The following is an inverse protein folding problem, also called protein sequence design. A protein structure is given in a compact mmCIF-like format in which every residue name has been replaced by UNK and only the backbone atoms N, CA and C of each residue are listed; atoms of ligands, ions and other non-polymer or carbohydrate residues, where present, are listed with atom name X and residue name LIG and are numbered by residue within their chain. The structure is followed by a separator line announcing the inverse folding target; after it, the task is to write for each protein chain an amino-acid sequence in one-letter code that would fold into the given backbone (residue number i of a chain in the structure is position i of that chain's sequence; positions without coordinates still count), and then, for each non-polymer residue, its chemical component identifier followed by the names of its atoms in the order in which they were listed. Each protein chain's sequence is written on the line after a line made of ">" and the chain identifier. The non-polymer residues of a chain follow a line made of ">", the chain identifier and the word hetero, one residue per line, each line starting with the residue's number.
data_IF_685178447073
#
_entry.id   IF_685178447073
#
_cell.length_a   1.000
_cell.length_b   1.000
_cell.length_c   1.000
_cell.angle_alpha   90.00
_cell.angle_beta   90.00
_cell.angle_gamma   90.00
#
_symmetry.space_group_name_H-M   'P 1'
#
loop_
_entity.id
_entity.type
_entity.pdbx_description
1 polymer ?
#
# COMPACT_ATOMS: atom_id res chain seq x y z
N UNK A 1 -62.00 15.50 -42.27
CA UNK A 1 -61.90 14.68 -40.93
C UNK A 1 -61.07 13.64 -41.29
N UNK A 2 -59.69 13.93 -41.12
CA UNK A 2 -58.22 13.43 -41.48
C UNK A 2 -58.04 12.35 -40.54
N UNK A 3 -57.38 11.10 -40.48
CA UNK A 3 -56.93 10.00 -40.12
C UNK A 3 -55.64 10.05 -40.11
N UNK A 4 -54.81 10.34 -39.26
CA UNK A 4 -53.50 9.90 -39.29
C UNK A 4 -53.30 8.97 -38.08
N UNK A 5 -52.45 7.67 -38.48
CA UNK A 5 -52.22 6.65 -38.01
C UNK A 5 -50.13 7.12 -37.36
N UNK A 6 -50.17 6.93 -36.25
CA UNK A 6 -48.56 7.08 -35.47
C UNK A 6 -48.19 5.76 -35.72
N UNK A 7 -47.43 5.52 -36.32
CA UNK A 7 -46.39 4.18 -35.83
C UNK A 7 -45.38 4.25 -34.64
N UNK A 8 -45.71 3.57 -33.63
CA UNK A 8 -44.73 3.39 -32.47
C UNK A 8 -43.14 2.42 -33.33
N UNK A 9 -42.54 3.59 -33.50
CA UNK A 9 -41.13 2.53 -33.64
C UNK A 9 -40.58 2.15 -32.18
N UNK A 10 -40.39 0.78 -31.86
CA UNK A 10 -39.49 -0.01 -30.87
C UNK A 10 -38.53 0.38 -30.98
N UNK A 11 -37.55 1.37 -30.36
CA UNK A 11 -36.18 1.10 -29.94
C UNK A 11 -36.31 0.00 -28.79
N UNK A 12 -35.41 -1.38 -29.47
CA UNK A 12 -34.74 -2.35 -28.81
C UNK A 12 -33.07 -0.98 -27.66
N UNK A 13 -32.85 -1.71 -26.88
CA UNK A 13 -31.43 -1.11 -26.29
C UNK A 13 -30.68 -2.34 -26.48
N UNK A 14 -29.86 -1.89 -27.34
CA UNK A 14 -28.41 -2.73 -27.77
C UNK A 14 -27.85 -2.73 -26.63
N UNK A 15 -27.70 -3.99 -26.19
CA UNK A 15 -26.81 -4.28 -25.07
C UNK A 15 -25.43 -4.35 -25.22
N UNK A 16 -24.33 -3.43 -25.58
CA UNK A 16 -23.06 -3.18 -25.55
C UNK A 16 -22.79 -4.08 -24.72
N UNK A 17 -22.43 -5.62 -24.79
CA UNK A 17 -21.20 -6.38 -23.88
C UNK A 17 -20.12 -5.46 -24.04
N UNK A 18 -19.54 -4.81 -22.88
CA UNK A 18 -18.19 -4.48 -23.07
C UNK A 18 -17.46 -5.68 -22.85
N UNK A 19 -16.60 -5.68 -23.63
CA UNK A 19 -15.54 -7.09 -23.50
C UNK A 19 -14.55 -6.69 -22.37
N UNK A 20 -14.78 -7.11 -21.40
CA UNK A 20 -13.93 -7.04 -19.96
C UNK A 20 -12.72 -8.08 -20.42
N UNK A 21 -12.40 -8.40 -21.55
CA UNK A 21 -11.24 -9.22 -22.01
C UNK A 21 -9.56 -9.12 -21.49
N UNK A 22 -8.92 -7.63 -21.32
CA UNK A 22 -7.96 -7.21 -21.32
C UNK A 22 -7.59 -6.81 -19.98
N UNK A 23 -8.43 -6.66 -19.28
CA UNK A 23 -7.89 -6.60 -17.03
C UNK A 23 -6.83 -7.53 -16.79
N UNK A 24 -6.68 -8.59 -17.52
CA UNK A 24 -5.95 -10.28 -17.00
C UNK A 24 -5.26 -9.62 -17.91
N UNK A 25 -4.21 -9.02 -17.84
CA UNK A 25 -2.79 -9.05 -18.29
C UNK A 25 -2.40 -9.91 -17.59
N UNK A 26 -1.37 -10.57 -19.04
CA UNK A 26 -0.83 -12.31 -18.44
C UNK A 26 -0.35 -12.37 -16.66
N UNK A 27 -0.48 -12.50 -16.20
CA UNK A 27 -0.15 -12.91 -14.91
C UNK A 27 0.77 -14.03 -15.16
N UNK A 28 1.83 -13.47 -15.52
CA UNK A 28 3.57 -14.70 -15.66
C UNK A 28 3.34 -14.89 -14.05
N UNK A 29 3.20 -16.03 -13.56
CA UNK A 29 3.11 -16.55 -12.38
C UNK A 29 4.06 -16.00 -11.48
N UNK A 30 3.19 -15.20 -10.62
CA UNK A 30 3.76 -14.34 -9.95
C UNK A 30 4.00 -15.31 -8.41
N UNK A 31 4.74 -16.14 -8.82
CA UNK A 31 5.49 -16.96 -7.82
C UNK A 31 5.72 -16.61 -6.25
N UNK A 32 4.22 -16.78 -5.93
CA UNK A 32 4.86 -15.89 -4.57
C UNK A 32 5.41 -16.67 -3.71
N UNK A 33 6.50 -16.37 -3.38
CA UNK A 33 7.89 -17.04 -3.41
C UNK A 33 7.45 -17.25 -2.08
N UNK A 34 7.00 -18.60 -1.28
CA UNK A 34 6.78 -18.47 -0.12
C UNK A 34 8.23 -18.28 0.30
N UNK A 35 8.98 -17.82 1.32
CA UNK A 35 9.73 -17.06 1.98
C UNK A 35 9.95 -17.88 2.84
N UNK A 36 10.35 -19.44 2.75
CA UNK A 36 10.55 -20.45 4.13
C UNK A 36 11.97 -19.98 4.49
N UNK A 37 11.13 -18.94 5.87
CA UNK A 37 11.93 -18.84 7.16
C UNK A 37 12.51 -19.79 8.07
N UNK A 38 13.70 -20.39 7.91
CA UNK A 38 14.09 -20.97 8.79
C UNK A 38 13.46 -20.91 10.24
N UNK A 39 12.62 -21.66 11.21
CA UNK A 39 11.68 -20.97 12.47
C UNK A 39 12.90 -21.86 13.69
N UNK A 40 13.07 -21.12 14.66
CA UNK A 40 13.39 -21.48 15.60
C UNK A 40 12.63 -20.95 17.15
N UNK A 41 11.28 -22.04 17.71
CA UNK A 41 10.23 -21.28 18.67
C UNK A 41 11.39 -22.20 19.95
N UNK A 42 11.19 -21.00 20.64
CA UNK A 42 11.12 -21.32 22.33
C UNK A 42 10.01 -20.57 23.35
N UNK A 43 9.64 -21.30 23.99
CA UNK A 43 8.25 -21.33 24.70
C UNK A 43 8.64 -20.60 26.17
N UNK A 44 8.22 -19.28 26.75
CA UNK A 44 8.53 -18.29 27.63
C UNK A 44 7.85 -18.90 28.59
N UNK A 45 8.76 -18.76 30.08
CA UNK A 45 7.99 -18.85 31.44
C UNK A 45 6.49 -18.47 31.73
N UNK A 46 5.97 -17.09 31.03
CA UNK A 46 4.98 -16.48 30.98
C UNK A 46 4.88 -14.70 30.52
N UNK A 47 3.53 -14.57 30.82
CA UNK A 47 4.01 -12.78 30.67
C UNK A 47 4.44 -12.10 30.69
N UNK A 48 5.62 -11.68 31.62
CA UNK A 48 6.73 -11.19 32.22
C UNK A 48 8.33 -11.61 31.69
N UNK A 49 7.91 -12.47 31.09
CA UNK A 49 9.08 -13.30 30.35
C UNK A 49 10.00 -12.12 29.30
N UNK A 50 10.94 -11.73 29.68
CA UNK A 50 11.64 -11.22 28.64
C UNK A 50 11.96 -12.17 27.82
N UNK A 51 11.74 -11.72 26.16
CA UNK A 51 12.14 -12.38 24.88
C UNK A 51 13.29 -12.29 24.30
N UNK A 52 14.14 -12.57 23.74
CA UNK A 52 15.81 -12.27 22.68
C UNK A 52 15.21 -10.81 22.04
N UNK A 53 14.40 -10.52 21.65
CA UNK A 53 13.87 -9.11 20.94
C UNK A 53 13.36 -7.98 22.01
N UNK A 54 13.69 -8.29 23.31
CA UNK A 54 14.32 -7.35 24.50
C UNK A 54 13.07 -6.64 25.11
N UNK A 55 11.58 -7.27 24.68
CA UNK A 55 10.07 -7.07 25.59
C UNK A 55 9.79 -8.06 25.84
N UNK A 56 8.51 -8.15 26.56
CA UNK A 56 7.78 -9.39 26.98
C UNK A 56 6.25 -9.39 26.49
N UNK A 57 5.91 -10.12 27.03
CA UNK A 57 4.39 -10.16 26.06
C UNK A 57 3.22 -9.46 26.82
N UNK A 58 3.66 -8.95 28.33
CA UNK A 58 3.01 -8.29 28.90
C UNK A 58 3.05 -6.75 28.85
N UNK A 59 4.11 -5.88 27.44
CA UNK A 59 4.07 -5.08 27.22
C UNK A 59 3.10 -5.36 25.54
N UNK A 60 3.06 -5.91 24.68
CA UNK A 60 2.37 -6.74 23.81
C UNK A 60 1.03 -6.46 24.52
N UNK A 61 0.38 -7.24 24.85
CA UNK A 61 -1.09 -6.91 25.65
C UNK A 61 -1.07 -5.72 26.09
N UNK A 62 -0.65 -5.06 26.61
CA UNK A 62 -0.67 -3.67 27.29
C UNK A 62 -1.44 -2.95 26.35
N UNK A 63 -0.98 -3.21 25.37
CA UNK A 63 -1.36 -2.40 23.85
C UNK A 63 -2.82 -3.47 23.13
N UNK A 64 -2.96 -4.09 23.22
CA UNK A 64 -3.43 -5.49 22.41
C UNK A 64 -4.96 -5.13 22.95
N UNK A 65 -4.45 -6.06 24.29
CA UNK A 65 -5.86 -6.72 25.09
C UNK A 65 -6.54 -5.66 25.57
N UNK A 66 -8.18 -5.87 25.34
CA UNK A 66 -9.07 -5.21 25.44
C UNK A 66 -10.02 -4.68 24.47
N UNK A 67 -11.07 -3.99 24.30
CA UNK A 67 -11.85 -3.37 23.44
C UNK A 67 -11.52 -2.48 22.33
N UNK A 68 -11.74 -2.74 21.52
CA UNK A 68 -11.26 -1.89 20.41
C UNK A 68 -12.44 -0.99 19.03
N UNK A 69 -12.25 0.09 19.00
CA UNK A 69 -13.62 0.03 17.61
C UNK A 69 -12.70 0.75 16.81
N UNK A 70 -13.03 1.15 15.10
CA UNK A 70 -12.46 1.75 14.30
C UNK A 70 -13.71 1.99 13.53
N UNK A 71 -14.08 2.94 13.07
CA UNK A 71 -14.50 3.55 11.26
C UNK A 71 -14.23 2.23 10.58
N UNK A 72 -14.52 1.60 9.79
CA UNK A 72 -14.69 0.50 8.59
C UNK A 72 -15.29 1.25 7.42
N UNK A 73 -14.85 0.95 6.32
CA UNK A 73 -15.52 1.07 5.17
C UNK A 73 -15.29 -0.02 3.86
N UNK A 74 -16.43 -0.82 4.19
CA UNK A 74 -16.75 -1.40 2.78
C UNK A 74 -16.84 -1.18 1.71
N UNK A 75 -15.60 -1.65 0.97
CA UNK A 75 -15.40 -1.45 -0.61
C UNK A 75 -16.64 -2.13 -1.06
N UNK A 76 -16.48 -1.42 -2.86
CA UNK A 76 -17.62 -1.61 -3.91
C UNK A 76 -16.45 -2.72 -4.66
N UNK A 77 -17.06 -3.53 -5.60
CA UNK A 77 -15.92 -4.41 -6.43
C UNK A 77 -16.19 -5.41 -7.10
N UNK A 78 -15.87 -6.42 -7.70
CA UNK A 78 -16.15 -7.72 -7.90
C UNK A 78 -16.77 -8.40 -7.14
N UNK A 79 -17.18 -8.54 -5.72
CA UNK A 79 -17.52 -8.95 -4.81
C UNK A 79 -18.87 -8.27 -4.37
N UNK A 80 -19.59 -8.23 -3.94
CA UNK A 80 -20.53 -7.72 -3.16
C UNK A 80 -20.81 -8.24 -1.97
N UNK A 81 -21.39 -7.04 -0.83
CA UNK A 81 -21.63 -7.94 0.27
C UNK A 81 -22.97 -7.38 1.01
N UNK A 82 -23.93 -7.70 1.92
CA UNK A 82 -24.72 -7.33 2.22
C UNK A 82 -24.97 -7.86 4.49
N UNK A 83 -25.27 -7.50 4.99
CA UNK A 83 -26.46 -6.41 4.75
C UNK A 83 -25.34 -4.97 4.87
N UNK A 84 -24.43 -4.39 5.21
CA UNK A 84 -23.55 -3.56 5.66
C UNK A 84 -22.89 -3.16 4.11
N UNK A 85 -22.73 -2.00 3.35
CA UNK A 85 -22.06 -0.91 2.62
C UNK A 85 -21.40 0.10 3.11
N UNK A 86 -20.40 1.12 2.15
CA UNK A 86 -20.08 2.10 2.42
C UNK A 86 -18.95 2.09 4.12
N UNK A 87 -18.91 2.93 4.62
CA UNK A 87 -18.95 3.30 6.27
C UNK A 87 -19.42 2.78 6.93
N UNK A 88 -18.81 2.09 7.97
CA UNK A 88 -19.51 1.68 9.03
C UNK A 88 -18.72 1.83 10.39
N UNK A 89 -18.93 0.58 11.99
CA UNK A 89 -17.82 0.96 12.92
C UNK A 89 -17.88 -0.67 13.21
N UNK A 90 -16.63 -1.01 13.16
CA UNK A 90 -15.96 -2.28 13.57
C UNK A 90 -15.52 -2.09 15.15
N UNK A 91 -16.22 -3.18 15.66
CA UNK A 91 -15.63 -3.12 17.23
C UNK A 91 -14.68 -5.10 17.24
N UNK A 92 -13.61 -4.39 18.04
CA UNK A 92 -12.82 -6.03 18.42
C UNK A 92 -12.42 -6.12 19.95
N UNK A 93 -12.63 -7.18 20.02
CA UNK A 93 -12.20 -7.56 21.73
C UNK A 93 -11.03 -8.59 21.49
N UNK A 94 -10.12 -8.63 21.95
CA UNK A 94 -8.74 -9.15 21.99
C UNK A 94 -8.80 -9.36 23.67
N UNK A 95 -8.29 -10.69 23.89
CA UNK A 95 -8.33 -11.17 25.36
C UNK A 95 -6.95 -12.39 25.35
N UNK A 96 -6.14 -12.37 26.22
CA UNK A 96 -5.07 -13.62 26.40
C UNK A 96 -5.87 -14.68 26.70
N UNK A 97 -5.70 -15.69 25.93
CA UNK A 97 -6.50 -16.70 26.27
C UNK A 97 -5.82 -17.71 27.39
N UNK A 98 -4.81 -17.40 28.37
CA UNK A 98 -4.36 -18.30 29.26
C UNK A 98 -3.34 -19.14 28.48
N UNK A 99 -2.59 -19.48 27.30
CA UNK A 99 -1.99 -20.20 26.30
C UNK A 99 -0.61 -20.31 26.32
N UNK A 100 0.12 -20.46 25.14
CA UNK A 100 1.61 -20.86 25.07
C UNK A 100 2.02 -19.20 24.76
N UNK A 101 3.03 -18.72 24.99
CA UNK A 101 3.89 -17.90 24.97
C UNK A 101 5.09 -17.59 24.36
N UNK A 102 5.19 -17.49 22.93
CA UNK A 102 6.21 -17.83 21.71
C UNK A 102 7.42 -16.82 21.56
N UNK A 103 8.40 -17.21 22.23
CA UNK A 103 9.48 -16.57 20.93
C UNK A 103 10.04 -16.96 19.70
N UNK A 104 10.24 -16.64 18.65
CA UNK A 104 10.26 -16.85 17.42
C UNK A 104 11.54 -16.26 16.45
N UNK A 105 12.53 -17.23 16.69
CA UNK A 105 13.70 -16.60 15.87
C UNK A 105 13.43 -16.90 14.74
N UNK A 106 13.60 -16.30 13.55
CA UNK A 106 12.88 -16.73 12.13
C UNK A 106 14.28 -16.01 11.24
N UNK A 107 14.86 -16.99 10.60
CA UNK A 107 16.35 -16.60 9.86
C UNK A 107 15.69 -16.82 8.43
N UNK A 108 15.99 -16.08 7.35
CA UNK A 108 16.21 -16.43 5.93
C UNK A 108 17.09 -17.42 5.49
N UNK A 109 17.00 -18.47 4.40
CA UNK A 109 17.95 -19.91 4.18
C UNK A 109 19.15 -19.05 3.52
N UNK A 110 18.57 -17.74 2.68
CA UNK A 110 19.75 -17.21 1.56
C UNK A 110 20.06 -15.71 2.03
N UNK A 111 20.53 -14.55 1.56
CA UNK A 111 21.28 -13.68 1.79
C UNK A 111 20.01 -13.02 1.72
N UNK A 112 18.88 -13.20 0.82
CA UNK A 112 17.09 -12.28 0.94
C UNK A 112 16.61 -12.38 2.06
N UNK A 113 16.90 -11.28 3.40
CA UNK A 113 16.70 -11.47 4.42
C UNK A 113 15.03 -10.91 4.45
N UNK A 114 14.52 -10.77 3.30
CA UNK A 114 13.38 -9.82 3.05
C UNK A 114 12.18 -11.12 3.65
N UNK A 115 11.43 -10.73 5.50
CA UNK A 115 10.39 -11.33 5.57
C UNK A 115 11.25 -11.77 6.46
N UNK A 116 12.66 -12.61 7.16
CA UNK A 116 12.07 -13.35 8.61
C UNK A 116 12.27 -12.59 9.39
N UNK A 117 11.59 -11.94 10.49
CA UNK A 117 11.98 -11.56 11.53
C UNK A 117 11.03 -12.29 12.73
N UNK A 118 12.22 -12.23 13.56
CA UNK A 118 12.07 -12.78 14.94
C UNK A 118 10.70 -12.28 16.12
N UNK A 119 9.85 -12.61 16.53
CA UNK A 119 8.88 -11.95 16.90
C UNK A 119 8.37 -12.67 18.13
N UNK A 120 7.46 -12.30 18.95
CA UNK A 120 6.47 -12.77 20.11
C UNK A 120 5.18 -13.25 19.56
N UNK A 121 4.55 -14.54 19.56
CA UNK A 121 3.83 -15.04 19.42
C UNK A 121 2.57 -15.42 20.82
N UNK A 122 2.06 -15.21 20.90
CA UNK A 122 0.93 -15.25 22.06
C UNK A 122 -0.68 -15.60 22.02
N UNK A 123 -0.93 -16.47 22.32
CA UNK A 123 -2.53 -17.51 21.97
C UNK A 123 -3.19 -16.48 22.44
N UNK A 124 -4.01 -15.99 21.61
CA UNK A 124 -5.16 -14.47 21.58
C UNK A 124 -7.00 -15.01 21.53
N UNK A 125 -7.92 -15.15 22.62
CA UNK A 125 -9.28 -15.20 21.91
C UNK A 125 -9.72 -13.90 21.15
N UNK A 126 -10.76 -13.76 20.10
CA UNK A 126 -10.74 -12.34 19.34
C UNK A 126 -12.10 -12.43 19.22
N UNK A 127 -13.23 -10.95 19.93
CA UNK A 127 -14.61 -11.17 19.11
C UNK A 127 -13.97 -10.11 18.46
N UNK A 128 -15.00 -10.28 17.21
CA UNK A 128 -15.39 -8.96 16.42
C UNK A 128 -16.65 -9.02 15.72
N UNK A 129 -17.02 -8.19 15.94
CA UNK A 129 -18.51 -7.69 15.23
C UNK A 129 -18.70 -6.06 14.56
N UNK A 130 -20.00 -5.83 13.52
CA UNK A 130 -20.15 -4.85 12.83
C UNK A 130 -20.83 -4.29 13.28
N UNK A 131 -21.36 -3.14 13.39
CA UNK A 131 -22.66 -2.30 14.22
C UNK A 131 -24.04 -2.61 13.42
N UNK A 132 -23.67 -2.55 11.86
CA UNK A 132 -24.66 -3.70 11.53
C UNK A 132 -25.31 -5.09 11.19
N UNK A 133 -24.22 -5.70 12.27
CA UNK A 133 -24.25 -7.07 12.29
C UNK A 133 -23.97 -7.99 11.12
N UNK A 134 -23.28 -7.43 10.10
CA UNK A 134 -22.75 -8.42 9.44
C UNK A 134 -21.46 -9.06 9.60
N UNK A 135 -21.06 -9.12 10.57
CA UNK A 135 -19.86 -9.81 11.36
C UNK A 135 -20.10 -9.90 12.77
N UNK A 136 -20.40 -10.84 13.36
CA UNK A 136 -20.26 -11.04 15.01
C UNK A 136 -19.68 -12.39 15.24
N UNK A 137 -18.04 -12.28 15.13
CA UNK A 137 -17.21 -13.61 15.23
C UNK A 137 -16.66 -13.51 16.55
N UNK A 138 -16.18 -14.90 16.73
CA UNK A 138 -16.10 -15.41 18.11
C UNK A 138 -14.61 -16.63 17.93
N UNK A 139 -13.05 -16.42 17.66
CA UNK A 139 -12.15 -17.11 17.28
C UNK A 139 -10.95 -17.37 17.97
N UNK A 140 -10.35 -18.41 18.06
CA UNK A 140 -8.80 -18.20 18.80
C UNK A 140 -7.92 -17.66 18.13
N UNK A 141 -7.30 -16.80 17.97
CA UNK A 141 -5.98 -16.80 16.92
C UNK A 141 -4.92 -16.33 17.60
N UNK A 142 -3.74 -16.26 17.44
CA UNK A 142 -2.30 -16.33 17.34
C UNK A 142 -1.70 -14.33 17.20
N UNK A 143 -1.57 -13.90 18.24
CA UNK A 143 -1.59 -12.24 18.35
C UNK A 143 0.30 -12.47 18.15
N UNK A 144 0.56 -11.42 16.83
CA UNK A 144 2.22 -11.47 16.60
C UNK A 144 2.64 -10.39 16.83
N UNK A 145 3.79 -10.21 17.05
CA UNK A 145 4.51 -8.55 17.29
C UNK A 145 6.26 -9.25 17.27
N UNK A 146 6.66 -8.16 16.50
CA UNK A 146 7.89 -7.85 16.41
C UNK A 146 8.65 -6.65 17.49
N UNK A 147 7.38 -6.23 18.04
CA UNK A 147 7.40 -4.59 18.56
C UNK A 147 6.85 -4.67 19.75
N UNK A 148 7.14 -3.97 20.75
CA UNK A 148 6.20 -3.89 21.85
C UNK A 148 4.65 -2.93 21.98
N UNK A 149 4.84 -2.15 21.15
CA UNK A 149 3.95 -1.31 20.88
C UNK A 149 2.88 -1.25 19.70
N UNK A 150 3.14 -2.93 18.87
CA UNK A 150 1.74 -2.85 17.99
C UNK A 150 2.16 -4.40 17.58
N UNK A 151 0.84 -4.91 17.37
CA UNK A 151 0.94 -6.52 17.09
C UNK A 151 -0.11 -6.50 15.60
N UNK A 152 -0.16 -7.74 15.43
CA UNK A 152 -1.15 -8.22 14.44
C UNK A 152 -2.21 -9.77 14.72
N UNK A 153 -3.18 -10.18 14.50
CA UNK A 153 -3.66 -11.16 14.23
C UNK A 153 -4.57 -11.35 12.97
N UNK A 154 -4.08 -12.60 12.02
CA UNK A 154 -4.47 -12.73 11.00
C UNK A 154 -5.22 -14.19 11.13
N UNK A 155 -6.41 -13.89 10.26
CA UNK A 155 -7.58 -15.40 10.64
C UNK A 155 -8.18 -15.08 9.21
N UNK A 156 -8.31 -16.20 9.02
CA UNK A 156 -9.45 -17.01 7.79
C UNK A 156 -10.87 -17.02 8.22
N UNK A 157 -11.95 -16.26 7.75
CA UNK A 157 -13.00 -17.04 7.93
C UNK A 157 -14.04 -17.37 6.59
N UNK A 158 -14.52 -18.64 6.49
CA UNK A 158 -15.58 -19.35 5.83
C UNK A 158 -16.60 -18.91 5.76
N UNK A 159 -16.93 -18.08 4.67
CA UNK A 159 -18.40 -18.30 4.15
C UNK A 159 -19.26 -18.92 5.26
N UNK A 160 -19.41 -20.05 4.88
CA UNK A 160 -20.32 -20.98 5.89
C UNK A 160 -20.11 -21.24 7.63
N UNK A 161 -19.04 -20.20 7.87
CA UNK A 161 -18.79 -20.54 9.49
C UNK A 161 -19.10 -19.03 9.82
N UNK A 162 -19.61 -18.05 9.26
CA UNK A 162 -19.47 -16.73 9.64
C UNK A 162 -20.92 -17.03 10.61
N UNK A 163 -20.50 -16.57 11.48
CA UNK A 163 -21.88 -16.18 12.48
C UNK A 163 -22.99 -14.87 12.92
N UNK A 164 -22.40 -13.58 11.91
CA UNK A 164 -22.75 -12.26 11.41
C UNK A 164 -23.95 -12.98 10.95
N UNK A 165 -24.58 -11.76 10.01
CA UNK A 165 -25.71 -11.71 8.84
C UNK A 165 -24.82 -11.58 7.27
N UNK A 166 -23.37 -11.50 7.23
CA UNK A 166 -22.66 -11.02 5.96
C UNK A 166 -23.10 -12.22 5.36
N UNK A 167 -23.56 -11.76 4.07
CA UNK A 167 -23.90 -12.86 2.67
C UNK A 167 -23.53 -11.75 1.90
N UNK A 168 -22.61 -13.04 0.64
CA UNK A 168 -22.05 -12.63 -0.84
C UNK A 168 -23.75 -12.11 -1.74
N UNK A 169 -23.87 -11.29 -1.79
CA UNK A 169 -25.12 -10.72 -2.95
C UNK A 169 -24.63 -10.65 -4.39
N UNK A 170 -23.79 -10.82 -4.60
CA UNK A 170 -23.51 -10.59 -6.21
C UNK A 170 -21.61 -10.87 -6.25
N UNK A 171 -21.08 -11.51 -7.60
CA UNK A 171 -19.76 -11.89 -7.90
C UNK A 171 -19.77 -11.27 -9.07
N UNK A 172 -18.70 -10.69 -9.38
CA UNK A 172 -18.55 -10.33 -10.61
C UNK A 172 -16.70 -11.03 -10.99
N UNK A 173 -16.68 -11.80 -12.43
CA UNK A 173 -17.82 -12.44 -13.75
C UNK A 173 -18.71 -13.23 -13.15
N UNK A 174 -20.00 -13.12 -13.24
CA UNK A 174 -20.98 -14.07 -12.60
C UNK A 174 -20.91 -15.56 -12.58
N UNK A 175 -19.56 -16.09 -13.42
CA UNK A 175 -19.25 -17.00 -13.18
C UNK A 175 -18.54 -17.79 -11.96
N UNK A 176 -17.59 -16.79 -11.50
CA UNK A 176 -16.87 -16.47 -10.37
C UNK A 176 -17.26 -16.74 -8.90
N UNK A 177 -16.78 -17.40 -8.00
CA UNK A 177 -16.62 -17.68 -6.44
C UNK A 177 -16.18 -16.94 -5.88
N UNK A 178 -16.68 -16.15 -4.76
CA UNK A 178 -16.07 -15.01 -4.01
C UNK A 178 -14.92 -16.29 -2.61
N UNK A 179 -13.35 -15.83 -2.90
CA UNK A 179 -13.10 -16.66 -1.42
C UNK A 179 -12.87 -16.23 -0.02
N UNK A 180 -12.60 -17.16 0.48
CA UNK A 180 -13.11 -16.91 2.18
C UNK A 180 -12.56 -15.64 2.23
N UNK A 181 -12.93 -14.89 3.59
CA UNK A 181 -12.48 -13.35 4.04
C UNK A 181 -11.02 -14.00 4.81
N UNK A 182 -10.08 -13.43 4.04
CA UNK A 182 -8.45 -12.84 5.62
C UNK A 182 -8.85 -11.62 5.77
N UNK A 183 -8.74 -11.63 7.09
CA UNK A 183 -8.94 -11.05 8.05
C UNK A 183 -7.18 -10.35 8.64
N UNK A 184 -6.77 -9.19 8.22
CA UNK A 184 -5.51 -8.94 8.80
C UNK A 184 -6.23 -7.66 9.55
N UNK A 185 -5.70 -8.12 11.09
CA UNK A 185 -6.25 -7.22 12.33
C UNK A 185 -4.97 -6.80 13.10
N UNK A 186 -4.87 -5.44 12.93
CA UNK A 186 -3.81 -4.71 13.71
C UNK A 186 -4.04 -4.01 14.52
N UNK A 187 -3.43 -3.88 15.80
CA UNK A 187 -4.03 -3.16 17.61
C UNK A 187 -2.33 -2.70 17.74
N UNK A 188 -2.43 -0.84 18.06
CA UNK A 188 -1.16 0.15 18.04
C UNK A 188 -1.66 0.85 18.77
N UNK A 189 -0.93 1.77 19.51
CA UNK A 189 -0.92 2.48 20.58
C UNK A 189 -1.74 3.57 19.75
N UNK A 190 -2.15 3.62 18.60
CA UNK A 190 -2.48 4.74 17.50
C UNK A 190 -4.04 4.35 17.63
N UNK A 191 -4.35 3.21 17.63
CA UNK A 191 -5.69 2.50 17.29
C UNK A 191 -5.75 1.14 16.57
N UNK A 192 -7.09 0.32 16.49
CA UNK A 192 -7.10 -0.48 15.48
C UNK A 192 -6.88 -0.43 13.82
N UNK A 193 -6.29 -0.84 13.34
CA UNK A 193 -5.77 -0.75 11.66
C UNK A 193 -5.87 -2.25 11.46
N UNK A 194 -5.96 -2.04 9.69
CA UNK A 194 -6.45 -3.47 9.23
C UNK A 194 -7.16 -3.61 8.06
N UNK A 195 -7.74 -5.14 7.38
CA UNK A 195 -7.89 -4.93 6.28
C UNK A 195 -8.66 -6.25 6.10
N UNK A 196 -10.15 -6.47 5.45
CA UNK A 196 -10.76 -7.57 5.18
C UNK A 196 -10.30 -8.10 3.50
N UNK A 197 -9.57 -8.52 3.49
CA UNK A 197 -9.09 -9.12 1.88
C UNK A 197 -9.69 -10.33 1.33
N UNK A 198 -9.44 -10.61 0.42
CA UNK A 198 -10.01 -11.80 -0.30
C UNK A 198 -10.04 -11.72 -1.55
N UNK A 199 -10.69 -12.41 -2.68
CA UNK A 199 -10.86 -12.73 -3.97
C UNK A 199 -12.03 -13.17 -4.67
N UNK A 200 -11.75 -13.31 -6.12
CA UNK A 200 -12.45 -14.06 -7.56
C UNK A 200 -12.10 -15.37 -7.72
N UNK A 201 -12.20 -16.08 -7.22
CA UNK A 201 -11.57 -17.69 -8.44
C UNK A 201 -13.07 -17.55 -9.32
N UNK A 202 -12.37 -17.86 -10.55
CA UNK A 202 -13.26 -18.13 -11.84
C UNK A 202 -12.17 -19.41 -12.48
N UNK A 203 -13.69 -19.97 -12.23
CA UNK A 203 -12.81 -21.83 -13.01
C UNK A 203 -13.08 -21.41 -14.77
N UNK A 204 -12.36 -22.10 -15.50
CA UNK A 204 -12.80 -22.13 -17.33
C UNK A 204 -12.24 -23.78 -17.66
N UNK A 205 -13.08 -24.28 -17.57
CA UNK A 205 -12.17 -25.82 -17.93
C UNK A 205 -10.95 -26.41 -16.59
N UNK A 206 -9.84 -26.53 -17.27
CA UNK A 206 -8.88 -27.21 -15.96
C UNK A 206 -8.11 -25.84 -15.45
N UNK A 207 -8.53 -24.58 -16.24
CA UNK A 207 -7.83 -23.20 -15.76
C UNK A 207 -8.34 -22.58 -14.81
N UNK A 208 -8.01 -22.45 -13.60
CA UNK A 208 -8.08 -21.02 -12.64
C UNK A 208 -7.66 -20.01 -12.95
N UNK A 209 -8.77 -19.43 -12.37
CA UNK A 209 -7.70 -17.87 -11.96
C UNK A 209 -8.60 -17.16 -10.92
N UNK A 210 -7.75 -16.10 -10.85
CA UNK A 210 -7.97 -15.58 -9.27
C UNK A 210 -7.97 -13.74 -9.05
N UNK A 211 -8.58 -13.35 -8.57
CA UNK A 211 -8.41 -11.94 -8.79
C UNK A 211 -8.44 -11.47 -7.14
N UNK A 212 -7.58 -11.06 -6.29
CA UNK A 212 -7.42 -10.60 -5.23
C UNK A 212 -8.45 -9.22 -5.00
N UNK A 213 -8.92 -8.88 -4.04
CA UNK A 213 -10.13 -8.14 -4.09
C UNK A 213 -9.77 -7.47 -2.19
N UNK A 214 -9.71 -6.11 -1.76
CA UNK A 214 -9.88 -5.68 -0.98
C UNK A 214 -11.40 -5.33 -0.46
N UNK A 215 -12.11 -6.33 0.42
CA UNK A 215 -13.41 -6.15 0.69
C UNK A 215 -13.88 -4.74 1.90
N UNK A 216 -12.71 -4.28 2.51
CA UNK A 216 -13.03 -3.46 3.72
C UNK A 216 -11.76 -3.16 4.11
N UNK A 217 -11.00 -1.94 4.37
CA UNK A 217 -10.14 -1.23 5.27
C UNK A 217 -10.91 -1.00 6.62
N UNK A 218 -9.93 -0.59 7.57
CA UNK A 218 -10.12 0.10 9.14
C UNK A 218 -8.54 0.73 9.52
N UNK A 219 -8.76 2.18 9.92
CA UNK A 219 -9.86 2.98 10.31
C UNK A 219 -9.96 3.63 8.46
N UNK A 220 -11.37 3.95 8.64
CA UNK A 220 -11.23 5.50 7.11
C UNK A 220 -10.61 6.06 6.92
N UNK A 221 -10.35 6.87 7.75
CA UNK A 221 -8.81 7.93 7.40
C UNK A 221 -7.22 7.02 7.32
N UNK A 222 -7.96 5.82 7.45
CA UNK A 222 -6.42 5.31 6.61
C UNK A 222 -6.67 4.99 5.91
N UNK A 223 -7.58 5.75 4.16
CA UNK A 223 -8.02 5.78 3.42
C UNK A 223 -6.90 6.40 1.91
N UNK A 224 -6.07 7.45 3.39
CA UNK A 224 -4.82 7.86 2.62
C UNK A 224 -3.38 7.24 2.45
N UNK A 225 -3.62 5.76 3.20
CA UNK A 225 -2.21 5.09 3.27
C UNK A 225 -2.71 4.08 1.97
N UNK A 226 -1.37 3.70 1.42
CA UNK A 226 -1.58 3.36 -0.48
C UNK A 226 -1.63 1.49 -0.07
N UNK A 227 -1.52 0.99 1.17
CA UNK A 227 -1.72 -0.34 1.46
C UNK A 227 -3.07 -0.83 2.34
N UNK A 228 -3.47 -1.61 1.82
CA UNK A 228 -4.33 -2.62 3.00
C UNK A 228 -3.47 -2.79 3.93
N UNK A 229 -4.28 -2.52 5.39
CA UNK A 229 -3.58 -3.26 6.54
C UNK A 229 -2.18 -2.00 7.09
N UNK A 230 -2.39 -0.92 6.47
CA UNK A 230 -1.49 -0.04 7.32
C UNK A 230 -2.08 1.01 8.40
N UNK A 231 -1.14 1.26 9.45
CA UNK A 231 -1.37 2.06 10.09
C UNK A 231 -1.71 3.49 10.06
N UNK A 232 -2.35 4.37 10.08
CA UNK A 232 -2.65 5.59 10.40
C UNK A 232 -1.71 5.89 11.54
N UNK A 233 -0.73 6.26 11.13
CA UNK A 233 0.34 7.23 12.25
C UNK A 233 0.12 9.07 12.40
N UNK A 234 0.32 9.79 13.76
CA UNK A 234 0.38 11.01 13.53
C UNK A 234 2.04 11.31 12.64
N UNK A 235 1.88 12.11 12.37
CA UNK A 235 3.47 12.88 11.58
C UNK A 235 4.56 12.89 12.57
N UNK A 236 4.44 13.21 14.07
CA UNK A 236 5.25 13.76 15.32
C UNK A 236 5.52 12.07 15.81
N UNK A 237 4.25 11.33 15.73
CA UNK A 237 4.86 10.21 15.95
C UNK A 237 5.24 8.84 15.74
N UNK A 238 6.17 7.87 17.12
CA UNK A 238 7.13 7.47 16.72
C UNK A 238 6.09 6.14 16.14
N UNK A 239 7.09 5.17 14.76
CA UNK A 239 6.44 4.01 14.55
C UNK A 239 7.72 3.24 14.76
N UNK A 240 7.93 2.02 15.03
CA UNK A 240 9.15 1.50 14.97
C UNK A 240 10.17 2.38 15.82
N UNK A 241 10.27 3.06 16.25
CA UNK A 241 11.17 3.94 17.16
C UNK A 241 11.39 5.20 16.36
N UNK A 242 10.81 5.28 14.94
CA UNK A 242 11.04 6.67 14.23
C UNK A 242 9.50 6.97 13.68
N UNK A 243 9.75 8.32 14.22
CA UNK A 243 8.48 9.64 13.63
C UNK A 243 9.30 9.83 11.93
N UNK A 244 8.09 10.12 11.12
CA UNK A 244 7.63 10.75 9.88
C UNK A 244 8.39 12.65 10.15
N UNK A 245 8.51 13.04 10.92
CA UNK A 245 8.81 14.57 11.23
C UNK A 245 10.66 14.14 11.47
N UNK A 246 10.84 12.95 12.50
CA UNK A 246 12.60 12.79 12.32
C UNK A 246 12.86 12.40 11.27
N UNK A 247 12.60 11.95 10.03
CA UNK A 247 13.10 11.18 8.40
C UNK A 247 13.07 12.62 8.12
N UNK A 248 12.08 13.51 7.63
CA UNK A 248 12.01 14.83 6.95
C UNK A 248 13.01 15.88 7.22
N UNK A 249 13.54 15.79 8.43
CA UNK A 249 14.47 16.79 9.34
C UNK A 249 16.03 15.80 8.70
N UNK A 250 15.91 14.75 8.19
CA UNK A 250 16.82 14.29 6.97
C UNK A 250 17.58 15.64 6.04
N UNK A 251 16.44 15.66 5.42
CA UNK A 251 16.34 16.80 4.62
C UNK A 251 17.09 18.12 4.58
N UNK A 252 16.78 18.72 5.75
CA UNK A 252 17.24 20.09 6.09
C UNK A 252 18.48 20.08 6.35
N UNK A 253 19.37 19.13 6.83
CA UNK A 253 20.69 18.87 6.94
C UNK A 253 21.63 19.69 5.66
N UNK A 254 21.39 19.79 4.51
CA UNK A 254 22.27 20.18 3.56
C UNK A 254 21.53 21.48 2.33
N UNK A 255 22.10 22.10 2.30
CA UNK A 255 21.25 23.59 1.69
C UNK A 255 21.63 23.73 0.36
N UNK A 256 22.60 23.54 -0.18
CA UNK A 256 23.33 23.32 -1.46
C UNK A 256 23.49 22.02 -2.27
N UNK A 257 22.48 21.71 -3.16
CA UNK A 257 23.09 20.50 -4.06
C UNK A 257 23.82 20.98 -5.52
N UNK A 258 24.39 20.13 -6.05
CA UNK A 258 25.01 20.26 -7.48
C UNK A 258 24.66 19.18 -7.91
N UNK A 259 23.53 19.63 -9.16
CA UNK A 259 22.86 18.94 -10.09
C UNK A 259 23.75 18.94 -11.36
N UNK A 260 23.94 18.02 -12.03
CA UNK A 260 24.70 17.89 -13.47
C UNK A 260 23.31 17.06 -14.49
N UNK A 261 23.26 17.55 -15.14
CA UNK A 261 22.07 17.21 -16.60
C UNK A 261 23.27 16.70 -17.66
N UNK A 262 22.89 15.58 -18.59
CA UNK A 262 23.37 14.86 -19.30
C UNK A 262 24.05 15.62 -20.27
N UNK A 263 25.38 15.74 -20.14
CA UNK A 263 26.31 16.56 -21.36
C UNK A 263 26.46 18.08 -20.97
N UNK A 264 25.77 18.79 -20.12
CA UNK A 264 25.52 19.95 -19.62
C UNK A 264 26.62 20.22 -18.46
N UNK A 265 26.73 21.52 -17.71
CA UNK A 265 27.83 22.26 -17.05
C UNK A 265 26.99 21.94 -15.77
N UNK A 266 27.79 21.78 -14.88
CA UNK A 266 27.27 21.96 -13.02
C UNK A 266 26.27 22.67 -13.00
N UNK A 267 25.26 22.60 -12.63
CA UNK A 267 23.80 24.37 -11.68
C UNK A 267 23.89 23.74 -10.49
N UNK A 268 23.26 25.02 -9.69
CA UNK A 268 22.95 24.97 -7.83
C UNK A 268 21.81 24.09 -8.48
N UNK A 269 21.68 23.31 -7.46
CA UNK A 269 20.18 23.14 -7.54
C UNK A 269 19.67 23.48 -5.69
N UNK A 270 18.49 23.84 -5.74
CA UNK A 270 17.74 24.05 -4.01
C UNK A 270 16.35 23.29 -3.99
N UNK A 271 16.21 22.36 -3.45
CA UNK A 271 14.93 21.59 -2.63
C UNK A 271 14.52 21.71 -1.41
N UNK A 272 13.51 22.42 -1.66
CA UNK A 272 12.60 22.20 -0.05
C UNK A 272 11.35 21.24 0.23
N UNK A 273 11.37 20.64 1.16
CA UNK A 273 10.13 19.76 1.14
C UNK A 273 9.35 20.18 2.71
N UNK A 274 8.05 19.36 2.66
CA UNK A 274 7.19 19.92 3.79
C UNK A 274 5.95 18.95 3.80
N UNK A 275 5.65 18.33 4.87
CA UNK A 275 4.51 17.19 5.02
C UNK A 275 3.22 18.03 3.74
N UNK A 276 2.73 17.11 3.26
CA UNK A 276 2.01 17.07 2.44
C UNK A 276 0.07 16.60 3.27
N UNK A 277 0.71 16.32 4.38
CA UNK A 277 -0.17 15.59 5.23
C UNK A 277 0.06 15.29 6.44
N UNK A 278 -1.20 15.36 7.53
CA UNK A 278 -0.81 15.31 9.09
C UNK A 278 -0.66 13.81 9.84
N UNK A 279 -0.62 12.75 8.35
CA UNK A 279 -0.49 11.28 8.75
C UNK A 279 0.48 11.07 8.14
N UNK A 280 1.30 9.63 8.57
CA UNK A 280 2.30 8.47 7.92
C UNK A 280 1.27 7.47 7.65
N UNK A 281 1.66 6.46 7.38
CA UNK A 281 1.23 5.31 7.32
C UNK A 281 2.46 3.98 7.86
N UNK A 282 2.37 3.69 8.98
CA UNK A 282 2.81 2.45 9.34
C UNK A 282 2.85 1.13 8.83
N UNK A 283 3.42 0.53 8.44
CA UNK A 283 3.37 -0.68 7.35
C UNK A 283 3.98 -1.91 8.71
N UNK A 284 2.65 -3.24 8.77
CA UNK A 284 3.52 -4.46 9.31
C UNK A 284 2.98 -5.55 8.51
N UNK A 285 4.08 -6.25 8.12
CA UNK A 285 4.29 -7.18 7.05
C UNK A 285 3.51 -8.55 7.75
N UNK A 286 3.56 -9.30 7.20
CA UNK A 286 3.03 -10.51 7.24
C UNK A 286 3.20 -11.30 8.40
N UNK A 287 4.75 -10.78 9.06
CA UNK A 287 5.32 -11.63 10.02
C UNK A 287 5.11 -10.49 10.91
N UNK A 288 5.22 -9.94 10.77
CA UNK A 288 4.50 -8.66 12.26
C UNK A 288 6.04 -7.60 12.37
N UNK A 289 6.62 -7.60 10.95
CA UNK A 289 7.81 -7.08 11.11
C UNK A 289 6.95 -5.42 10.73
N UNK A 290 7.41 -3.82 11.64
CA UNK A 290 7.06 -3.09 10.80
C UNK A 290 8.21 -2.49 10.07
N UNK A 291 7.47 -2.35 8.51
CA UNK A 291 8.06 -1.68 7.54
C UNK A 291 8.09 -0.23 7.64
N UNK A 292 8.86 -0.02 6.65
CA UNK A 292 9.26 2.11 6.54
C UNK A 292 7.62 2.30 6.89
N UNK A 293 7.92 3.74 7.62
CA UNK A 293 7.23 4.57 7.47
C UNK A 293 6.74 5.24 6.00
N UNK A 294 5.78 5.56 5.47
CA UNK A 294 5.65 6.23 4.37
C UNK A 294 4.60 7.07 4.43
N UNK A 295 5.02 8.49 3.61
CA UNK A 295 4.04 9.65 3.71
C UNK A 295 4.27 10.43 2.73
N UNK A 296 3.25 10.81 2.50
CA UNK A 296 3.03 12.68 1.38
C UNK A 296 4.08 13.87 1.33
N UNK A 297 5.17 14.17 0.45
CA UNK A 297 6.01 15.54 1.26
C UNK A 297 6.18 16.46 -0.26
N UNK A 298 5.63 17.59 0.16
CA UNK A 298 5.52 18.67 -0.85
C UNK A 298 7.09 19.15 -1.06
N UNK A 299 7.52 18.92 -2.03
CA UNK A 299 8.45 19.09 -2.88
C UNK A 299 8.69 20.14 -3.70
N UNK A 300 9.39 20.96 -3.14
CA UNK A 300 10.05 22.40 -4.14
C UNK A 300 11.27 22.33 -4.86
N UNK A 301 11.65 22.49 -5.66
CA UNK A 301 12.53 22.12 -6.82
C UNK A 301 12.76 23.81 -7.49
N UNK A 302 14.16 23.90 -7.04
CA UNK A 302 14.80 25.24 -7.96
C UNK A 302 16.12 25.12 -8.42
N UNK A 303 16.16 24.98 -9.97
CA UNK A 303 17.69 24.93 -10.13
C UNK A 303 18.37 26.65 -10.97
N UNK A 304 19.48 26.66 -10.50
CA UNK A 304 20.23 27.99 -11.26
C UNK A 304 19.86 28.58 -12.89
N UNK A 305 19.99 27.04 -13.59
CA UNK A 305 19.91 27.38 -15.14
C UNK A 305 18.22 27.74 -15.08
N UNK A 306 16.96 27.51 -14.29
CA UNK A 306 15.71 27.14 -14.64
C UNK A 306 14.65 26.21 -15.30
N UNK A 307 15.61 25.04 -15.37
CA UNK A 307 15.55 23.82 -16.02
C UNK A 307 14.17 22.91 -14.96
N UNK A 308 14.82 23.09 -14.06
CA UNK A 308 13.97 23.03 -12.85
C UNK A 308 13.22 24.20 -12.05
N UNK A 309 12.20 24.13 -12.04
CA UNK A 309 11.27 25.19 -11.01
C UNK A 309 9.63 24.69 -10.92
N UNK A 310 9.87 24.00 -9.97
CA UNK A 310 7.92 23.61 -9.37
C UNK A 310 8.15 23.14 -8.37
N UNK A 311 6.66 22.54 -8.27
CA UNK A 311 6.45 21.74 -6.78
C UNK A 311 5.77 20.37 -7.33
N UNK A 312 6.14 19.28 -6.39
CA UNK A 312 5.09 18.21 -6.75
C UNK A 312 4.41 17.99 -5.10
N UNK A 313 4.06 17.02 -5.18
CA UNK A 313 3.75 15.83 -3.80
C UNK A 313 4.42 14.38 -4.28
N UNK A 314 5.37 14.32 -3.65
CA UNK A 314 5.98 13.08 -3.70
C UNK A 314 5.44 11.92 -2.57
N UNK A 315 6.06 10.66 -2.83
CA UNK A 315 5.94 9.63 -1.77
C UNK A 315 7.34 10.02 -1.32
N UNK A 316 7.21 9.68 -0.02
CA UNK A 316 8.56 9.32 1.26
C UNK A 316 8.16 8.15 1.68
N UNK A 317 9.56 7.51 2.21
CA UNK A 317 9.71 6.14 2.82
C UNK A 317 11.40 6.45 3.34
N UNK A 318 10.49 6.15 5.19
CA UNK A 318 11.48 6.19 6.23
C UNK A 318 11.93 4.98 6.36
N UNK A 319 13.26 4.51 5.39
CA UNK A 319 13.85 3.39 6.15
C UNK A 319 14.67 2.64 7.04
N UNK A 320 15.25 1.96 7.97
CA UNK A 320 15.52 1.56 9.26
C UNK A 320 16.73 0.71 8.52
N UNK A 321 17.73 0.58 9.85
CA UNK A 321 18.60 -0.27 9.38
C UNK A 321 18.50 -2.27 9.86
N UNK A 322 18.74 -2.97 9.78
CA UNK A 322 19.02 -3.64 10.82
C UNK A 322 18.72 -3.69 12.49
N UNK A 323 19.45 -2.50 12.72
CA UNK A 323 19.20 -2.41 14.74
C UNK A 323 17.56 -1.65 14.65
N UNK A 324 17.13 -1.20 13.52
CA UNK A 324 15.82 -0.25 13.45
C UNK A 324 15.83 1.05 13.42
N UNK A 325 16.99 1.69 13.70
CA UNK A 325 17.58 3.01 13.51
C UNK A 325 17.33 3.62 12.29
N UNK A 326 16.54 4.72 12.07
CA UNK A 326 16.43 5.58 10.55
C UNK A 326 17.92 5.40 9.95
N UNK A 327 18.02 4.60 9.05
CA UNK A 327 19.17 4.85 8.51
C UNK A 327 19.09 5.64 6.95
N UNK A 328 18.07 6.11 6.33
CA UNK A 328 18.02 6.87 4.75
C UNK A 328 16.39 6.92 4.73
N UNK A 329 16.55 8.33 3.89
CA UNK A 329 14.86 9.08 3.76
C UNK A 329 15.01 8.80 2.14
N UNK A 330 14.19 8.00 1.76
CA UNK A 330 13.58 7.76 0.65
C UNK A 330 12.24 8.87 -0.16
N UNK A 331 12.40 9.40 -1.14
CA UNK A 331 11.32 10.41 -1.57
C UNK A 331 11.48 10.36 -3.26
N UNK A 332 10.10 9.66 -3.64
CA UNK A 332 10.33 9.20 -5.31
C UNK A 332 9.34 9.26 -6.43
N UNK A 333 9.40 9.19 -7.45
CA UNK A 333 7.97 8.90 -8.44
C UNK A 333 8.35 7.78 -9.26
N UNK A 334 7.81 7.39 -8.88
CA UNK A 334 7.99 6.41 -10.53
C UNK A 334 6.83 6.70 -11.57
N UNK A 335 7.26 7.19 -12.47
CA UNK A 335 6.68 7.41 -13.84
C UNK A 335 6.13 5.99 -14.15
N UNK A 336 4.87 5.84 -13.02
CA UNK A 336 3.68 4.51 -13.62
C UNK A 336 3.34 4.60 -14.90
N UNK A 337 2.84 4.08 -15.37
CA UNK A 337 1.99 3.33 -17.22
C UNK A 337 0.72 4.62 -16.81
N UNK A 338 0.76 5.72 -17.49
CA UNK A 338 -0.50 5.98 -17.84
C UNK A 338 -0.08 7.63 -16.53
N UNK A 339 0.84 8.08 -15.95
CA UNK A 339 0.62 8.69 -15.21
C UNK A 339 2.20 10.06 -15.98
N UNK A 340 1.30 10.29 -16.96
CA UNK A 340 1.91 11.27 -17.83
C UNK A 340 0.87 12.52 -18.10
N UNK A 341 1.76 13.63 -18.71
CA UNK A 341 0.79 14.91 -18.41
C UNK A 341 0.70 15.30 -20.44
N UNK A 342 -0.37 15.28 -20.66
CA UNK A 342 -0.12 16.12 -22.02
C UNK A 342 1.38 17.27 -22.40
N UNK A 343 1.69 17.29 -23.58
CA UNK A 343 2.48 18.04 -23.92
C UNK A 343 2.41 19.91 -23.39
N UNK A 344 1.01 20.18 -23.60
CA UNK A 344 0.62 21.65 -23.13
C UNK A 344 1.19 21.84 -22.00
N UNK A 345 0.54 20.31 -21.49
CA UNK A 345 0.43 20.67 -19.33
C UNK A 345 1.90 20.13 -18.68
N UNK A 346 2.64 19.69 -19.37
CA UNK A 346 3.75 19.24 -19.00
C UNK A 346 4.76 19.94 -17.70
N UNK A 347 5.05 21.35 -18.37
CA UNK A 347 5.88 22.09 -17.86
C UNK A 347 5.04 22.33 -16.67
N UNK A 348 3.69 22.61 -16.87
CA UNK A 348 3.20 23.05 -15.18
C UNK A 348 3.18 21.81 -14.46
N UNK A 349 2.73 20.86 -14.99
CA UNK A 349 2.17 19.72 -14.15
C UNK A 349 3.99 19.10 -13.40
N UNK A 350 5.00 19.24 -14.26
CA UNK A 350 6.11 19.15 -13.61
C UNK A 350 6.93 19.73 -13.13
N UNK A 351 6.66 21.22 -13.41
CA UNK A 351 8.04 22.49 -13.39
C UNK A 351 9.78 22.07 -14.23
N UNK A 352 9.44 21.08 -15.19
CA UNK A 352 10.45 21.01 -16.08
C UNK A 352 10.34 21.95 -16.91
N UNK A 353 11.51 22.56 -17.72
CA UNK A 353 11.44 23.51 -18.20
C UNK A 353 12.09 22.59 -19.40
N UNK A 354 11.67 23.62 -20.92
CA UNK A 354 13.10 23.42 -22.11
C UNK A 354 13.27 21.88 -23.03
N UNK A 355 12.01 20.83 -22.65
CA UNK A 355 12.44 19.40 -22.90
C UNK A 355 11.18 19.78 -24.57
N UNK A 356 12.18 18.89 -25.21
CA UNK A 356 11.42 18.73 -26.85
C UNK A 356 10.92 17.48 -26.78
N UNK A 357 9.42 17.79 -26.46
CA UNK A 357 8.59 17.00 -26.17
C UNK A 357 7.90 16.35 -27.65
N UNK A 358 8.21 17.21 -29.00
CA UNK A 358 7.36 17.31 -30.33
C UNK A 358 7.46 15.83 -30.61
N UNK A 359 6.55 15.19 -30.72
CA UNK A 359 6.37 13.99 -31.76
C UNK A 359 6.11 12.73 -30.87
N UNK A 360 5.84 13.20 -29.71
CA UNK A 360 4.70 12.33 -28.87
C UNK A 360 3.93 12.80 -28.55
N UNK A 361 3.12 11.74 -27.65
CA UNK A 361 1.87 12.10 -26.54
C UNK A 361 1.69 12.99 -25.98
N UNK A 362 2.67 12.84 -24.90
CA UNK A 362 2.71 13.42 -23.74
C UNK A 362 4.51 13.24 -22.68
N UNK A 363 4.49 13.47 -21.56
CA UNK A 363 5.85 13.56 -20.94
C UNK A 363 5.62 13.13 -19.95
N UNK A 364 6.43 12.35 -19.10
CA UNK A 364 6.35 12.09 -17.11
C UNK A 364 7.58 12.25 -16.44
N UNK A 365 7.88 12.46 -15.35
CA UNK A 365 9.41 12.32 -14.79
C UNK A 365 9.03 10.70 -13.83
N UNK A 366 10.44 10.60 -13.77
CA UNK A 366 10.75 10.00 -12.50
C UNK A 366 11.53 10.79 -11.64
N UNK A 367 11.33 10.46 -10.31
CA UNK A 367 12.28 11.35 -9.46
C UNK A 367 12.92 10.51 -8.60
N UNK A 368 14.06 10.51 -8.05
CA UNK A 368 14.73 9.82 -6.91
C UNK A 368 15.43 10.73 -5.90
N UNK A 369 15.11 10.62 -4.69
CA UNK A 369 16.03 11.45 -3.59
C UNK A 369 16.14 10.41 -2.51
N UNK A 370 17.43 10.46 -2.55
CA UNK A 370 17.68 9.68 -1.07
C UNK A 370 18.65 10.46 -0.46
N UNK A 371 18.08 10.08 0.79
CA UNK A 371 19.06 11.14 2.30
C UNK A 371 19.27 10.25 3.28
N UNK A 372 20.93 10.09 3.61
CA UNK A 372 21.13 9.74 4.49
C UNK A 372 22.23 10.37 5.39
N UNK A 373 22.90 9.82 6.54
CA UNK A 373 24.09 10.70 7.35
C UNK A 373 25.35 10.68 5.98
N UNK A 374 25.33 9.64 5.45
CA UNK A 374 26.13 10.19 4.54
C UNK A 374 26.31 11.24 3.44
N UNK A 375 25.40 11.65 3.29
CA UNK A 375 24.93 12.92 2.25
C UNK A 375 23.37 12.23 1.38
N UNK A 376 23.45 13.66 0.04
CA UNK A 376 22.31 13.20 -0.44
C UNK A 376 22.62 12.84 -1.77
N UNK A 377 21.89 12.04 -2.30
CA UNK A 377 22.13 11.71 -3.75
C UNK A 377 20.50 11.65 -4.24
N UNK A 378 20.30 11.97 -5.44
CA UNK A 378 19.34 11.90 -6.51
C UNK A 378 19.22 11.80 -7.63
N UNK A 379 18.23 11.61 -8.76
CA UNK A 379 17.99 11.74 -9.99
C UNK A 379 16.77 11.96 -9.91
N UNK A 380 16.73 12.60 -11.65
CA UNK A 380 15.55 12.88 -12.58
C UNK A 380 15.76 12.58 -13.91
N UNK A 381 14.26 11.73 -14.12
CA UNK A 381 14.26 11.79 -15.79
C UNK A 381 13.29 11.80 -16.30
N UNK A 382 13.27 12.60 -17.56
CA UNK A 382 12.31 13.10 -18.20
C UNK A 382 12.31 11.93 -19.10
N UNK A 383 10.66 11.23 -19.42
CA UNK A 383 9.93 10.48 -20.01
C UNK A 383 9.02 10.80 -21.28
N UNK A 384 9.60 10.78 -22.64
CA UNK A 384 8.19 11.21 -23.50
C UNK A 384 7.39 9.69 -23.40
N UNK A 385 5.98 9.82 -23.90
CA UNK A 385 5.15 8.71 -23.89
C UNK A 385 4.82 8.57 -25.32
N UNK A 386 4.74 7.33 -25.58
CA UNK A 386 4.40 7.22 -26.76
C UNK A 386 2.99 6.28 -27.20
N UNK A 387 1.99 6.73 -26.68
CA UNK A 387 1.03 5.78 -26.62
C UNK A 387 0.36 5.02 -27.86
N UNK A 388 0.12 3.67 -27.69
CA UNK A 388 -0.32 2.85 -28.79
C UNK A 388 -1.50 2.54 -28.76
N UNK A 389 -2.41 3.08 -29.33
CA UNK A 389 -4.18 2.12 -29.57
C UNK A 389 -4.39 1.17 -29.38
N UNK A 390 -4.93 0.47 -28.14
CA UNK A 390 -5.07 -0.64 -28.10
C UNK A 390 -5.91 -0.43 -29.29
N UNK A 391 -6.21 -2.12 -30.22
CA UNK A 391 -6.78 -2.68 -31.03
C UNK A 391 -8.57 -3.19 -30.74
N UNK A 392 -9.43 -2.93 -31.14
CA UNK A 392 -10.54 -3.34 -30.53
C UNK A 392 -10.74 -4.69 -31.05
N UNK A 393 -9.86 -5.33 -31.68
CA UNK A 393 -9.99 -6.94 -32.51
C UNK A 393 -9.69 -7.48 -31.19
N UNK A 394 -10.43 -8.57 -30.38
CA UNK A 394 -10.41 -9.59 -29.39
C UNK A 394 -9.49 -10.36 -29.77
N UNK A 395 -8.23 -10.40 -29.05
CA UNK A 395 -7.18 -11.33 -29.15
C UNK A 395 -5.52 -10.52 -29.63
N UNK A 396 -5.76 -9.23 -30.04
CA UNK A 396 -4.78 -8.47 -30.13
C UNK A 396 -3.97 -7.81 -29.26
N UNK A 397 -2.37 -8.12 -28.86
CA UNK A 397 -1.68 -7.72 -27.20
C UNK A 397 -2.38 -6.02 -27.50
N UNK A 398 -2.56 -5.55 -26.34
CA UNK A 398 -2.64 -3.98 -26.25
C UNK A 398 -1.04 -3.73 -25.68
N UNK A 399 -0.27 -2.60 -27.11
CA UNK A 399 0.96 -2.26 -27.08
C UNK A 399 1.10 -1.79 -25.50
N UNK A 400 0.15 -0.86 -24.98
CA UNK A 400 0.32 0.03 -23.82
C UNK A 400 0.89 1.37 -24.40
N UNK A 401 1.54 2.19 -23.56
CA UNK A 401 2.48 3.34 -23.86
C UNK A 401 3.54 3.13 -23.62
N UNK A 402 4.87 3.11 -24.81
CA UNK A 402 6.23 3.54 -24.06
C UNK A 402 6.50 4.40 -24.11
N UNK A 403 7.56 4.84 -22.85
CA UNK A 403 8.44 5.54 -22.00
C UNK A 403 9.72 5.65 -23.09
N UNK A 404 10.17 6.60 -23.41
CA UNK A 404 11.22 6.68 -23.87
C UNK A 404 12.14 8.27 -23.37
N UNK A 405 13.10 7.34 -22.91
CA UNK A 405 14.18 8.69 -21.59
C UNK A 405 14.42 9.70 -22.81
N UNK A 406 14.25 10.86 -22.63
CA UNK A 406 14.84 11.93 -23.45
C UNK A 406 16.32 12.50 -22.69
N UNK A 407 16.24 12.87 -21.62
CA UNK A 407 16.99 13.63 -20.89
C UNK A 407 17.02 12.90 -19.35
N UNK A 408 18.18 12.75 -18.71
CA UNK A 408 18.48 12.55 -17.43
C UNK A 408 19.39 13.57 -16.67
N UNK A 409 19.19 13.88 -15.06
CA UNK A 409 19.75 14.98 -14.05
C UNK A 409 20.58 14.24 -13.16
N UNK A 410 21.06 14.41 -12.44
CA UNK A 410 21.86 13.50 -10.97
C UNK A 410 22.81 14.72 -10.54
N UNK A 411 22.12 14.75 -9.17
CA UNK A 411 22.58 15.59 -8.05
C UNK A 411 23.18 14.91 -6.62
N UNK A 412 24.06 15.25 -5.84
CA UNK A 412 24.65 14.86 -4.97
C UNK A 412 25.20 15.84 -4.09
N UNK A 413 24.73 16.40 -2.62
CA UNK A 413 25.71 17.08 -2.10
C UNK A 413 26.83 17.34 -2.05
N UNK A 414 27.91 18.35 -1.96
CA UNK A 414 29.25 18.37 -2.28
C UNK A 414 29.78 18.20 -1.05
N UNK A 415 30.67 17.47 -1.01
CA UNK A 415 31.66 16.43 0.01
C UNK A 415 32.36 17.91 0.90
#
# INVERSE_FOLDING_TARGET
>A
MSLRRLLSLSLLPTLALSTACDLFGHHEDIGIYEIDCQEVVTVLSGVDATSEIGFTAADVLGVAEGSHTAPIFWHQGDVQFGPETGEGELGVEVSYAGGEIRYVHATAPDAAEMGCVDRLEIDAGVKLHTAGGALNESFASTLRASQPDVAMIRHELAFDEIAGALEVTAVEPANGEAAPISVELGVSTFGLFGSFDGGVEVHSGDAVAFGLQNYATFPTDGLDCDFPAEAPVPFDAEWAGVSAAEALALLDAFPALELHWDGDAPTSLTIEAAPAGATACGRIDSNGLAAPLHFDVAVTMQSEDGRLDGALILRADANLDAEGELSELSIRRDAAYGDYASIADFEDAFGVHGVDLSGYDGGGITFDLTCSADGHHGAITVLAAEAHECSDEPGEPCEGTDMIELVGGTWSSAQ
#
